data_IF_383490779086
#
_entry.id   IF_383490779086
#
_cell.length_a   1.000
_cell.length_b   1.000
_cell.length_c   1.000
_cell.angle_alpha   90.00
_cell.angle_beta   90.00
_cell.angle_gamma   90.00
#
_symmetry.space_group_name_H-M   'P 1'
#
loop_
_entity.id
_entity.type
_entity.pdbx_description
1 polymer ?
#
# COMPACT_ATOMS: atom_id res chain seq x y z
N UNK A 1 -31.17 24.81 -60.58
CA UNK A 1 -30.93 25.60 -59.76
C UNK A 1 -30.20 24.09 -58.81
N UNK A 2 -28.83 23.80 -58.85
CA UNK A 2 -28.47 22.60 -57.71
C UNK A 2 -28.09 23.50 -56.61
N UNK A 3 -28.45 22.66 -55.32
CA UNK A 3 -28.46 22.68 -54.21
C UNK A 3 -27.14 21.73 -53.67
N UNK A 4 -25.91 22.17 -53.41
CA UNK A 4 -25.10 21.39 -52.97
C UNK A 4 -25.20 21.41 -51.51
N UNK A 5 -25.31 20.14 -51.05
CA UNK A 5 -25.35 19.98 -49.66
C UNK A 5 -24.38 19.12 -49.32
N UNK A 6 -23.33 20.43 -48.90
CA UNK A 6 -22.26 20.24 -47.88
C UNK A 6 -22.68 19.33 -46.51
N UNK A 7 -21.79 18.25 -46.27
CA UNK A 7 -21.56 17.33 -45.83
C UNK A 7 -20.49 17.82 -44.62
N UNK A 8 -21.05 18.02 -43.48
CA UNK A 8 -20.88 18.29 -42.33
C UNK A 8 -19.16 16.96 -41.79
N UNK A 9 -17.82 17.63 -42.26
CA UNK A 9 -16.99 16.44 -41.66
C UNK A 9 -16.29 16.74 -39.88
N UNK A 10 -17.79 16.12 -39.28
CA UNK A 10 -17.30 16.43 -37.53
C UNK A 10 -16.24 15.28 -37.59
N UNK A 11 -14.91 15.55 -37.32
CA UNK A 11 -13.90 15.06 -36.46
C UNK A 11 -13.97 13.22 -36.34
N UNK A 12 -13.24 12.92 -37.65
CA UNK A 12 -12.82 11.56 -36.77
C UNK A 12 -11.11 12.19 -35.86
N UNK A 13 -11.11 12.69 -34.81
CA UNK A 13 -10.05 12.94 -34.43
C UNK A 13 -9.13 11.51 -34.22
N UNK A 14 -8.25 11.37 -35.02
CA UNK A 14 -7.39 10.33 -35.12
C UNK A 14 -7.37 9.51 -33.95
N UNK A 15 -7.16 8.52 -34.30
CA UNK A 15 -6.50 6.78 -33.14
C UNK A 15 -5.32 7.21 -32.68
N UNK A 16 -4.11 7.77 -33.74
CA UNK A 16 -3.05 8.23 -33.99
C UNK A 16 -2.34 8.88 -33.01
N UNK A 17 -2.74 9.87 -32.07
CA UNK A 17 -2.58 11.32 -31.16
C UNK A 17 -2.75 10.70 -29.94
N UNK A 18 -2.57 9.39 -29.05
CA UNK A 18 -3.21 8.99 -28.20
C UNK A 18 -1.52 8.51 -27.73
N UNK A 19 -1.10 8.92 -26.11
CA UNK A 19 0.27 8.50 -25.80
C UNK A 19 -0.11 7.04 -25.39
N UNK A 20 1.03 6.07 -25.95
CA UNK A 20 0.54 4.33 -25.66
C UNK A 20 1.51 4.38 -23.88
N UNK A 21 0.73 3.82 -23.13
CA UNK A 21 0.83 2.99 -21.91
C UNK A 21 1.29 2.28 -21.88
N UNK A 22 2.26 1.92 -20.60
CA UNK A 22 1.99 0.54 -20.19
C UNK A 22 2.17 0.72 -18.14
N UNK A 23 1.53 0.09 -17.65
CA UNK A 23 1.14 0.26 -16.46
C UNK A 23 1.83 -0.94 -15.55
N UNK A 24 2.73 -0.69 -14.52
CA UNK A 24 3.41 -1.45 -13.77
C UNK A 24 2.94 -1.83 -12.21
N UNK A 25 2.32 -3.13 -11.86
CA UNK A 25 1.41 -2.79 -10.59
C UNK A 25 1.16 -4.25 -10.17
N UNK A 26 1.03 -4.74 -8.66
CA UNK A 26 0.92 -6.18 -8.51
C UNK A 26 -0.38 -6.39 -7.54
N UNK A 27 -0.22 -4.72 -6.23
CA UNK A 27 -0.78 -4.95 -4.95
C UNK A 27 -2.44 -4.12 -5.34
N UNK A 28 -3.28 -4.55 -3.79
CA UNK A 28 -4.18 -4.13 -4.28
C UNK A 28 -4.49 -2.21 -4.38
N UNK A 29 -3.32 -1.62 -3.75
CA UNK A 29 -3.22 -0.36 -3.97
C UNK A 29 -3.21 0.58 -5.57
N UNK A 30 -2.91 -0.64 -5.96
CA UNK A 30 -2.39 -0.64 -7.76
C UNK A 30 -3.80 -0.53 -8.29
N UNK A 31 -4.65 -0.98 -7.88
CA UNK A 31 -5.89 -0.96 -8.62
C UNK A 31 -6.83 -0.05 -8.89
N UNK A 32 -7.41 0.92 -8.14
CA UNK A 32 -7.43 2.10 -8.64
C UNK A 32 -6.90 3.15 -9.49
N UNK A 33 -5.56 3.05 -9.41
CA UNK A 33 -4.90 3.79 -10.61
C UNK A 33 -4.56 3.35 -12.09
N UNK A 34 -4.32 1.82 -11.81
CA UNK A 34 -5.05 0.98 -13.24
C UNK A 34 -6.29 1.58 -14.03
N UNK A 35 -7.21 1.79 -13.25
CA UNK A 35 -8.08 2.57 -13.43
C UNK A 35 -8.41 3.74 -14.14
N UNK A 36 -7.82 4.47 -13.01
CA UNK A 36 -7.36 5.88 -13.53
C UNK A 36 -6.71 6.43 -14.55
N UNK A 37 -5.49 5.40 -14.88
CA UNK A 37 -4.70 5.53 -16.29
C UNK A 37 -5.76 5.24 -17.58
N UNK A 38 -6.62 4.01 -17.33
CA UNK A 38 -7.18 3.69 -18.66
C UNK A 38 -8.13 4.55 -18.94
N UNK A 39 -8.57 5.23 -18.10
CA UNK A 39 -9.64 6.41 -18.10
C UNK A 39 -9.16 8.09 -18.37
N UNK A 40 -8.03 8.53 -18.56
CA UNK A 40 -7.19 9.42 -18.90
C UNK A 40 -7.49 10.07 -20.76
N UNK A 41 -7.80 10.88 -20.68
CA UNK A 41 -8.12 11.08 -21.71
C UNK A 41 -6.81 11.47 -22.64
N UNK A 42 -6.65 11.07 -24.19
CA UNK A 42 -5.15 10.97 -24.34
C UNK A 42 -4.10 10.06 -23.97
N UNK A 43 -4.18 8.84 -23.24
CA UNK A 43 -3.73 8.07 -23.13
C UNK A 43 -4.19 6.63 -23.92
N UNK A 44 -3.63 5.61 -24.64
CA UNK A 44 -3.72 4.39 -24.65
C UNK A 44 -2.99 3.66 -23.84
N UNK A 45 -3.49 2.86 -22.88
CA UNK A 45 -3.47 1.50 -22.09
C UNK A 45 -3.00 0.75 -22.97
N UNK A 46 -1.77 -0.31 -22.95
CA UNK A 46 -2.05 -1.37 -24.15
C UNK A 46 -1.28 -2.54 -23.54
N UNK A 47 -0.46 -2.68 -22.25
CA UNK A 47 -0.54 -3.40 -21.82
C UNK A 47 -0.08 -3.29 -20.06
N UNK A 48 -0.13 -4.15 -18.96
CA UNK A 48 0.29 -4.56 -17.57
C UNK A 48 1.16 -5.20 -17.23
N UNK A 49 2.04 -4.81 -16.28
CA UNK A 49 3.25 -5.77 -15.93
C UNK A 49 3.13 -6.21 -14.60
N UNK A 50 3.08 -6.98 -14.10
CA UNK A 50 2.72 -7.60 -12.67
C UNK A 50 3.54 -8.76 -12.12
N UNK A 51 3.79 -8.90 -11.49
CA UNK A 51 3.98 -10.36 -10.76
C UNK A 51 3.21 -11.65 -10.94
N UNK A 52 4.31 -12.51 -10.93
CA UNK A 52 3.67 -13.55 -11.01
C UNK A 52 2.41 -14.14 -10.95
N UNK A 53 1.58 -15.19 -11.12
CA UNK A 53 0.56 -15.57 -10.24
C UNK A 53 1.18 -16.45 -9.19
N UNK A 54 0.46 -16.73 -7.82
CA UNK A 54 1.35 -17.20 -6.73
C UNK A 54 0.14 -18.30 -6.06
N UNK A 55 0.46 -19.52 -5.60
CA UNK A 55 0.04 -19.96 -4.61
C UNK A 55 -0.66 -19.22 -3.42
N UNK A 56 -2.17 -19.34 -3.25
CA UNK A 56 -2.67 -18.57 -1.63
C UNK A 56 -3.30 -19.79 -1.50
N UNK A 57 -3.18 -19.79 0.10
CA UNK A 57 -4.15 -19.89 1.28
C UNK A 57 -3.59 -21.66 1.62
N UNK A 58 -4.25 -22.45 2.19
CA UNK A 58 -3.69 -24.12 2.47
C UNK A 58 -3.56 -24.79 1.36
N UNK A 59 -4.66 -24.70 0.19
CA UNK A 59 -4.57 -25.25 -0.91
C UNK A 59 -4.00 -25.07 -2.07
N UNK A 60 -3.45 -23.94 -1.95
CA UNK A 60 -1.95 -23.65 -2.88
C UNK A 60 -2.84 -23.06 -4.26
N UNK A 61 -3.37 -22.66 -3.98
CA UNK A 61 -4.76 -22.09 -5.77
C UNK A 61 -4.04 -20.81 -5.61
N UNK A 62 -3.51 -21.37 -7.46
CA UNK A 62 -2.97 -20.45 -8.29
C UNK A 62 -3.57 -19.27 -8.16
N UNK A 63 -3.20 -17.63 -7.47
CA UNK A 63 -3.71 -16.91 -7.76
C UNK A 63 -3.32 -15.77 -8.28
N UNK A 64 -4.48 -14.92 -9.43
CA UNK A 64 -3.81 -13.84 -10.11
C UNK A 64 -3.35 -12.49 -9.00
N UNK A 65 -2.48 -11.62 -9.08
CA UNK A 65 -2.35 -10.39 -8.39
C UNK A 65 -3.40 -9.68 -9.10
N UNK A 66 -3.83 -8.96 -7.35
CA UNK A 66 -4.91 -7.88 -8.06
C UNK A 66 -4.96 -6.85 -9.21
N UNK A 67 -4.15 -6.92 -9.50
CA UNK A 67 -3.69 -6.37 -10.81
C UNK A 67 -4.04 -6.71 -11.78
N UNK A 68 -3.63 -7.94 -11.75
CA UNK A 68 -3.10 -9.24 -13.09
C UNK A 68 -4.99 -9.46 -13.20
N UNK A 69 -5.60 -9.82 -12.32
CA UNK A 69 -7.55 -10.26 -11.93
C UNK A 69 -7.93 -8.43 -12.87
N UNK A 70 -7.54 -7.51 -12.50
CA UNK A 70 -8.21 -6.14 -13.23
C UNK A 70 -7.74 -5.97 -14.72
N UNK A 71 -6.72 -6.24 -14.71
CA UNK A 71 -6.46 -5.86 -15.95
C UNK A 71 -6.60 -6.96 -17.15
N UNK A 72 -6.99 -8.67 -16.74
CA UNK A 72 -7.47 -9.21 -17.35
C UNK A 72 -8.93 -9.03 -17.98
N UNK A 73 -9.87 -8.28 -17.00
CA UNK A 73 -11.55 -7.55 -17.17
C UNK A 73 -11.23 -6.80 -18.17
N UNK A 74 -10.57 -5.62 -18.28
CA UNK A 74 -10.13 -4.30 -18.77
C UNK A 74 -9.62 -5.06 -20.65
N UNK A 75 -9.49 -6.53 -20.55
CA UNK A 75 -9.10 -7.03 -21.63
C UNK A 75 -7.71 -6.79 -22.27
N UNK A 76 -6.65 -6.15 -21.19
CA UNK A 76 -5.22 -5.68 -21.46
C UNK A 76 -4.39 -6.75 -21.65
N UNK A 77 -3.90 -6.64 -23.02
CA UNK A 77 -2.30 -7.34 -22.36
C UNK A 77 -1.62 -7.69 -20.71
N UNK A 78 -1.06 -8.75 -20.59
CA UNK A 78 -0.72 -8.82 -18.71
C UNK A 78 0.73 -10.08 -19.24
N UNK A 79 2.02 -9.22 -18.87
CA UNK A 79 3.32 -9.45 -18.58
C UNK A 79 3.71 -10.11 -17.49
N UNK A 80 3.96 -11.18 -17.00
CA UNK A 80 4.04 -11.60 -15.44
C UNK A 80 5.54 -12.05 -15.65
N UNK A 81 6.46 -11.31 -15.53
CA UNK A 81 8.10 -11.60 -15.45
C UNK A 81 8.62 -12.20 -14.49
N UNK A 82 8.70 -13.39 -13.98
CA UNK A 82 9.61 -13.42 -13.01
C UNK A 82 10.73 -12.32 -12.03
N UNK A 83 11.48 -11.89 -13.43
CA UNK A 83 12.73 -10.75 -13.27
C UNK A 83 12.64 -9.81 -14.35
N UNK A 84 11.73 -8.40 -14.24
CA UNK A 84 11.75 -7.69 -15.27
C UNK A 84 12.82 -6.81 -15.94
N UNK A 85 14.15 -7.13 -14.93
CA UNK A 85 15.30 -6.84 -15.45
C UNK A 85 15.94 -7.21 -16.46
N UNK A 86 15.19 -8.63 -16.78
CA UNK A 86 15.88 -9.91 -17.97
C UNK A 86 15.62 -9.36 -19.23
N UNK A 87 16.68 -9.18 -20.81
CA UNK A 87 16.30 -9.07 -21.71
C UNK A 87 15.33 -8.73 -22.39
N UNK A 88 14.27 -10.24 -22.12
CA UNK A 88 13.71 -10.63 -22.76
C UNK A 88 12.01 -9.97 -22.25
N UNK A 89 12.40 -9.69 -21.16
CA UNK A 89 11.22 -8.71 -20.28
C UNK A 89 11.08 -7.85 -20.87
N UNK A 90 12.40 -6.99 -20.65
CA UNK A 90 12.62 -5.53 -21.27
C UNK A 90 12.08 -5.42 -23.09
N UNK A 91 12.64 -6.84 -23.75
CA UNK A 91 12.20 -6.67 -24.90
C UNK A 91 10.61 -6.57 -25.23
N UNK A 92 9.82 -7.49 -24.15
CA UNK A 92 8.44 -7.92 -24.10
C UNK A 92 7.60 -6.05 -24.29
N UNK A 93 8.03 -5.70 -23.17
CA UNK A 93 7.44 -4.69 -22.93
C UNK A 93 8.14 -3.35 -23.77
N UNK A 94 9.08 -3.42 -24.40
CA UNK A 94 9.59 -2.38 -25.88
C UNK A 94 8.75 -2.28 -26.99
N UNK A 95 7.72 -4.35 -27.35
CA UNK A 95 7.33 -4.07 -27.95
C UNK A 95 5.96 -3.58 -28.34
N UNK A 96 5.38 -2.90 -27.26
CA UNK A 96 4.42 -2.08 -26.68
C UNK A 96 4.49 -0.55 -27.25
N UNK A 97 5.86 -0.38 -27.42
CA UNK A 97 6.38 1.33 -27.91
C UNK A 97 5.67 1.93 -26.78
N UNK A 98 6.08 1.91 -25.67
CA UNK A 98 5.42 3.03 -24.72
C UNK A 98 5.88 4.01 -24.43
N UNK A 99 4.86 5.04 -24.60
CA UNK A 99 5.72 6.52 -24.89
C UNK A 99 5.02 7.23 -23.55
N UNK A 100 4.55 6.97 -22.33
CA UNK A 100 4.40 6.74 -21.29
C UNK A 100 4.65 5.15 -20.01
N UNK A 101 5.40 5.34 -19.40
CA UNK A 101 5.25 4.08 -18.13
C UNK A 101 4.27 4.37 -16.39
N UNK A 102 3.43 4.37 -16.17
CA UNK A 102 3.25 4.17 -15.11
C UNK A 102 3.76 3.61 -13.49
N UNK A 103 3.74 3.46 -12.38
CA UNK A 103 4.17 2.49 -12.01
C UNK A 103 3.51 2.97 -10.27
N UNK A 104 3.04 1.77 -10.05
CA UNK A 104 2.57 1.62 -8.38
C UNK A 104 2.40 0.07 -7.67
N UNK A 105 3.00 0.33 -6.83
CA UNK A 105 3.41 -1.24 -5.92
C UNK A 105 3.43 -2.44 -6.56
N UNK A 106 4.88 -2.63 -7.41
CA UNK A 106 5.19 -3.50 -8.37
C UNK A 106 6.04 -4.44 -7.27
N UNK A 107 7.21 -3.94 -6.69
CA UNK A 107 7.72 -4.85 -5.88
C UNK A 107 8.85 -5.45 -6.96
N UNK A 108 9.39 -4.91 -7.96
CA UNK A 108 10.42 -4.77 -8.47
C UNK A 108 11.52 -3.73 -8.57
N UNK A 109 12.95 -3.85 -8.87
CA UNK A 109 13.76 -2.73 -8.86
C UNK A 109 13.90 -2.23 -10.56
N UNK A 110 13.45 -1.22 -10.91
CA UNK A 110 13.59 -1.18 -12.59
C UNK A 110 14.69 -0.98 -13.25
N UNK A 111 15.07 -1.33 -14.12
CA UNK A 111 16.79 -1.45 -14.77
C UNK A 111 16.83 0.10 -15.64
N UNK A 112 17.75 0.33 -15.54
CA UNK A 112 18.10 1.85 -16.47
C UNK A 112 17.41 1.70 -17.94
N UNK A 113 17.36 0.54 -18.71
CA UNK A 113 17.15 0.35 -20.06
C UNK A 113 15.66 0.91 -20.21
N UNK A 114 14.57 0.08 -18.94
CA UNK A 114 13.30 0.15 -19.27
C UNK A 114 12.96 2.21 -19.09
N UNK A 115 13.88 2.64 -17.38
CA UNK A 115 13.52 4.28 -17.31
C UNK A 115 13.72 5.02 -18.14
N UNK A 116 14.85 4.60 -19.35
CA UNK A 116 15.22 5.58 -20.48
C UNK A 116 13.94 5.04 -21.53
N UNK A 117 13.30 4.06 -21.86
CA UNK A 117 12.10 3.69 -22.89
C UNK A 117 11.27 4.84 -23.21
N UNK A 118 10.77 4.84 -22.27
CA UNK A 118 8.93 6.33 -22.20
C UNK A 118 9.52 7.56 -22.65
N UNK A 119 9.72 7.76 -23.90
CA UNK A 119 9.97 9.70 -23.91
C UNK A 119 8.91 10.47 -23.08
N UNK A 120 8.02 10.06 -22.51
CA UNK A 120 7.05 11.44 -21.74
C UNK A 120 7.47 10.73 -20.19
N UNK A 121 8.46 10.21 -19.65
CA UNK A 121 8.96 9.62 -18.47
C UNK A 121 7.96 8.44 -18.16
N UNK A 122 8.87 7.68 -17.06
CA UNK A 122 8.92 6.30 -15.80
C UNK A 122 8.01 7.36 -15.28
N UNK A 123 6.60 7.08 -14.43
CA UNK A 123 6.20 7.89 -12.93
C UNK A 123 5.84 6.66 -12.13
N UNK A 124 6.10 7.22 -10.79
CA UNK A 124 5.56 6.08 -10.20
C UNK A 124 4.51 7.07 -9.08
N UNK A 125 3.42 5.89 -8.59
CA UNK A 125 2.65 7.13 -7.50
C UNK A 125 2.90 6.52 -6.22
N UNK A 126 3.44 7.00 -5.39
CA UNK A 126 3.92 6.32 -3.84
C UNK A 126 2.93 6.96 -2.69
N UNK A 127 2.95 5.93 -1.85
CA UNK A 127 1.57 6.16 -0.83
C UNK A 127 2.58 6.93 0.23
N UNK A 128 3.54 8.02 0.23
CA UNK A 128 3.80 9.09 1.23
C UNK A 128 3.95 10.15 1.17
N UNK A 129 4.07 11.62 1.97
CA UNK A 129 5.13 12.15 1.73
C UNK A 129 6.62 12.24 1.40
N UNK A 130 7.02 12.26 0.05
CA UNK A 130 8.28 12.22 0.02
C UNK A 130 8.96 13.26 0.03
N UNK A 131 10.01 12.98 1.12
CA UNK A 131 11.07 12.20 1.23
C UNK A 131 11.01 11.36 2.07
N UNK A 132 10.03 11.32 2.92
CA UNK A 132 9.61 10.76 4.05
C UNK A 132 9.06 9.53 3.26
N UNK A 133 9.49 8.09 4.57
CA UNK A 133 8.94 6.84 4.06
C UNK A 133 9.28 6.78 2.62
N UNK A 134 10.55 6.64 2.04
CA UNK A 134 10.96 6.30 0.74
C UNK A 134 10.77 4.64 0.64
N UNK A 135 10.92 3.78 -0.21
CA UNK A 135 11.15 2.30 0.34
C UNK A 135 9.68 1.86 0.36
N UNK A 136 9.95 0.51 0.34
CA UNK A 136 8.52 -0.73 0.30
C UNK A 136 7.13 -0.92 1.62
N UNK A 137 7.68 0.00 2.57
CA UNK A 137 6.17 -0.68 3.47
C UNK A 137 6.11 1.00 4.11
N UNK A 138 5.90 2.34 3.29
CA UNK A 138 5.37 3.82 3.82
C UNK A 138 4.06 3.65 4.88
N UNK A 139 2.94 3.00 4.59
CA UNK A 139 1.69 3.04 5.06
C UNK A 139 2.01 2.76 6.45
N UNK A 140 2.39 1.25 6.44
CA UNK A 140 3.01 1.00 8.09
C UNK A 140 3.77 1.96 8.99
N UNK A 141 4.84 2.36 8.00
CA UNK A 141 5.75 3.04 8.84
C UNK A 141 5.04 4.47 9.30
N UNK A 142 4.31 4.81 8.45
CA UNK A 142 3.41 6.46 8.77
C UNK A 142 2.47 6.22 9.83
N UNK A 143 1.92 4.47 10.44
CA UNK A 143 1.20 4.88 11.58
C UNK A 143 1.73 4.76 12.51
N UNK A 144 2.75 3.46 12.55
CA UNK A 144 4.18 3.65 13.58
C UNK A 144 4.76 4.36 14.56
N UNK A 145 4.98 5.87 13.57
CA UNK A 145 5.52 7.18 13.49
C UNK A 145 4.59 7.94 14.24
N UNK A 146 3.11 7.45 14.15
CA UNK A 146 2.11 8.45 14.92
C UNK A 146 1.75 9.62 13.47
N UNK A 147 1.99 9.50 12.63
CA UNK A 147 1.68 10.81 11.82
C UNK A 147 0.94 11.21 11.58
N UNK A 148 0.31 12.57 12.00
CA UNK A 148 -0.89 12.85 11.96
C UNK A 148 -1.59 12.85 10.63
N UNK A 149 -0.54 13.02 9.50
CA UNK A 149 -0.52 13.82 7.95
C UNK A 149 0.40 12.81 7.14
N UNK A 150 -0.29 12.33 5.56
CA UNK A 150 0.96 11.66 4.91
C UNK A 150 0.46 12.57 3.53
N UNK A 151 0.97 11.96 2.00
CA UNK A 151 0.69 12.56 0.99
C UNK A 151 0.77 10.53 0.38
N UNK A 152 -0.18 10.91 -0.97
CA UNK A 152 0.36 10.65 -2.28
C UNK A 152 1.14 11.22 -3.15
N UNK A 153 2.50 10.92 -3.12
CA UNK A 153 3.63 11.53 -4.14
C UNK A 153 3.41 11.08 -5.74
N UNK A 154 3.02 11.83 -6.79
CA UNK A 154 3.64 11.41 -8.61
C UNK A 154 5.16 11.53 -8.37
N UNK A 155 6.05 11.10 -8.44
CA UNK A 155 7.19 11.27 -9.14
C UNK A 155 7.64 10.75 -10.28
N UNK A 156 8.97 11.08 -10.59
CA UNK A 156 9.87 10.05 -11.77
C UNK A 156 10.38 9.22 -11.17
N UNK A 157 10.33 7.60 -12.23
CA UNK A 157 11.12 7.30 -11.48
C UNK A 157 12.60 7.09 -11.77
N UNK A 158 13.65 7.04 -10.88
CA UNK A 158 15.18 7.06 -10.94
C UNK A 158 15.46 5.27 -10.38
N UNK A 159 16.85 5.23 -10.95
CA UNK A 159 17.86 4.32 -10.37
C UNK A 159 17.60 3.99 -8.54
N UNK A 160 17.95 4.98 -8.07
CA UNK A 160 17.74 4.97 -6.61
C UNK A 160 15.91 5.38 -6.06
N UNK A 161 15.65 4.21 -5.09
CA UNK A 161 14.78 3.85 -4.44
C UNK A 161 13.94 5.24 -4.45
N UNK A 162 12.58 5.49 -5.16
CA UNK A 162 11.58 6.70 -4.28
C UNK A 162 12.46 7.87 -4.30
N UNK A 163 13.66 8.21 -4.67
CA UNK A 163 14.47 9.28 -4.74
C UNK A 163 14.48 10.55 -5.75
N UNK A 164 13.18 9.77 -7.12
CA UNK A 164 13.34 10.92 -7.99
C UNK A 164 12.40 12.08 -7.44
N UNK A 165 12.78 12.88 -8.92
CA UNK A 165 12.13 14.30 -8.67
C UNK A 165 10.48 13.93 -8.29
N UNK A 166 10.00 14.57 -7.66
CA UNK A 166 8.08 14.95 -7.35
C UNK A 166 6.99 15.80 -8.26
N UNK A 167 6.58 15.24 -9.27
CA UNK A 167 6.12 15.99 -9.55
C UNK A 167 4.40 16.72 -9.57
N UNK A 168 3.99 15.71 -8.42
CA UNK A 168 2.87 16.39 -7.76
C UNK A 168 2.86 15.58 -6.44
N UNK A 169 1.82 15.98 -5.09
CA UNK A 169 1.45 15.60 -4.07
C UNK A 169 -0.10 15.56 -3.94
N UNK A 170 -0.63 14.74 -3.31
CA UNK A 170 -2.02 14.86 -2.92
C UNK A 170 -1.41 14.51 -1.18
N UNK A 171 -2.21 15.59 -0.24
CA UNK A 171 -2.30 15.37 1.07
C UNK A 171 -3.14 14.46 1.38
N UNK A 172 -2.67 13.95 2.40
CA UNK A 172 -4.05 12.54 3.21
C UNK A 172 -3.65 12.66 4.63
N UNK A 173 -4.74 12.87 5.22
CA UNK A 173 -5.29 13.09 6.38
C UNK A 173 -4.89 11.35 7.88
N UNK A 174 -4.36 11.48 8.02
CA UNK A 174 -3.99 9.79 9.06
C UNK A 174 -4.99 10.29 10.16
N UNK A 175 -6.25 8.90 9.87
CA UNK A 175 -7.08 9.10 11.24
C UNK A 175 -6.68 8.31 12.49
N UNK A 176 -7.34 8.68 13.69
CA UNK A 176 -6.55 7.70 14.72
C UNK A 176 -6.89 6.40 14.78
N UNK A 177 -7.94 6.04 13.98
CA UNK A 177 -8.46 4.77 13.73
C UNK A 177 -7.65 4.11 12.80
N UNK A 178 -6.87 5.04 11.99
CA UNK A 178 -6.77 4.24 10.61
C UNK A 178 -5.77 2.95 10.90
N UNK A 179 -6.00 1.54 10.07
CA UNK A 179 -5.06 0.67 10.25
C UNK A 179 -4.39 0.97 8.55
N UNK A 180 -3.41 0.17 8.62
CA UNK A 180 -2.67 -0.14 7.06
C UNK A 180 -3.78 -0.74 5.67
N UNK A 181 -4.91 -1.19 6.40
CA UNK A 181 -5.88 -1.65 5.36
C UNK A 181 -6.57 -0.43 5.02
N UNK A 182 -7.14 0.51 5.87
CA UNK A 182 -7.98 1.69 5.07
C UNK A 182 -7.02 2.58 4.86
N UNK A 183 -6.04 2.95 5.55
CA UNK A 183 -5.06 3.81 4.80
C UNK A 183 -4.82 3.76 3.56
N UNK A 184 -4.62 2.40 3.42
CA UNK A 184 -3.86 2.35 1.96
C UNK A 184 -5.26 2.37 1.31
N UNK A 185 -6.14 1.78 1.42
CA UNK A 185 -7.28 1.98 0.13
C UNK A 185 -7.83 3.78 -0.12
N UNK A 186 -7.33 4.51 0.77
CA UNK A 186 -7.81 6.12 0.76
C UNK A 186 -6.49 6.78 0.59
N UNK A 187 -5.36 5.90 0.56
CA UNK A 187 -4.13 6.26 -0.59
C UNK A 187 -4.42 5.73 -1.69
N UNK A 188 -5.11 4.75 -2.17
CA UNK A 188 -5.00 4.05 -3.78
C UNK A 188 -6.60 5.63 -4.27
N UNK A 189 -7.43 5.66 -3.35
CA UNK A 189 -8.43 6.51 -4.15
C UNK A 189 -7.63 8.05 -4.22
N UNK A 190 -6.92 8.54 -3.36
CA UNK A 190 -6.07 9.99 -3.47
C UNK A 190 -5.31 9.45 -4.66
N UNK A 191 -4.45 8.39 -4.98
CA UNK A 191 -3.65 8.04 -6.02
C UNK A 191 -4.23 8.20 -7.65
N UNK A 192 -5.24 7.80 -7.38
CA UNK A 192 -5.93 7.50 -8.58
C UNK A 192 -6.31 9.13 -9.08
N UNK A 193 -7.17 10.07 -8.02
CA UNK A 193 -7.44 11.63 -7.53
C UNK A 193 -6.06 12.41 -8.66
N UNK A 194 -5.06 12.11 -8.21
CA UNK A 194 -3.67 12.53 -8.42
C UNK A 194 -3.38 12.33 -9.75
N UNK A 195 -3.44 11.35 -10.15
CA UNK A 195 -3.35 10.65 -11.17
C UNK A 195 -4.10 11.25 -12.55
N UNK A 196 -5.93 11.50 -12.11
CA UNK A 196 -6.31 11.97 -13.20
C UNK A 196 -6.06 13.40 -13.48
N UNK A 197 -5.75 14.13 -11.97
CA UNK A 197 -5.01 15.54 -12.33
C UNK A 197 -4.08 16.02 -13.19
N UNK A 198 -2.91 15.80 -12.12
CA UNK A 198 -2.05 15.63 -12.94
C UNK A 198 -1.20 15.19 -14.41
N UNK A 199 -1.21 13.53 -14.89
CA UNK A 199 -1.35 13.44 -16.30
C UNK A 199 -1.51 14.06 -17.01
N UNK A 200 -2.87 14.82 -17.53
CA UNK A 200 -2.80 15.56 -18.71
C UNK A 200 -2.03 16.86 -18.88
N UNK A 201 -1.58 17.73 -17.65
CA UNK A 201 -0.80 18.79 -17.33
C UNK A 201 0.54 18.26 -17.23
N UNK A 202 1.15 16.97 -16.95
CA UNK A 202 2.47 17.08 -17.31
C UNK A 202 2.53 16.00 -19.04
N UNK A 203 1.77 15.42 -19.79
CA UNK A 203 1.84 15.25 -20.51
C UNK A 203 1.88 16.35 -21.85
N UNK A 204 1.11 17.45 -21.26
CA UNK A 204 0.92 18.98 -21.94
C UNK A 204 2.28 19.58 -21.67
N UNK A 205 3.37 18.71 -20.82
CA UNK A 205 4.51 20.05 -20.53
C UNK A 205 4.10 21.30 -19.86
N UNK A 206 3.04 21.38 -19.10
CA UNK A 206 2.61 22.00 -17.86
C UNK A 206 2.99 21.87 -16.23
N UNK A 207 3.48 20.51 -15.94
CA UNK A 207 3.82 20.12 -14.87
C UNK A 207 5.39 20.12 -15.08
N UNK A 208 6.52 20.45 -14.14
CA UNK A 208 7.46 19.88 -14.12
C UNK A 208 8.15 19.34 -12.62
N UNK A 209 9.01 18.27 -13.08
CA UNK A 209 9.27 17.74 -11.89
C UNK A 209 10.40 18.51 -10.76
N UNK A 210 10.28 18.64 -9.64
CA UNK A 210 11.18 18.81 -8.61
C UNK A 210 11.89 18.21 -7.85
N UNK A 211 13.10 18.65 -7.52
CA UNK A 211 14.30 17.64 -6.73
C UNK A 211 13.50 17.28 -6.04
N UNK A 212 13.31 16.20 -5.05
CA UNK A 212 12.85 15.84 -3.41
C UNK A 212 13.73 16.87 -2.28
N UNK A 213 13.33 17.15 -1.25
CA UNK A 213 14.32 17.73 -0.50
C UNK A 213 15.30 16.80 0.38
N UNK A 214 16.51 17.29 0.71
CA UNK A 214 17.34 16.77 1.00
C UNK A 214 17.31 16.07 2.66
N UNK A 215 16.44 17.21 3.49
CA UNK A 215 15.88 16.31 4.42
C UNK A 215 14.59 16.18 4.75
N UNK A 216 14.29 15.04 5.99
CA UNK A 216 13.47 14.80 6.31
C UNK A 216 13.01 12.95 5.21
N UNK A 217 15.13 12.60 4.90
CA UNK A 217 14.72 11.49 4.05
C UNK A 217 14.83 10.19 5.20
N UNK A 218 13.55 9.34 5.23
CA UNK A 218 13.39 8.43 6.01
C UNK A 218 13.42 6.83 4.82
N UNK A 219 13.46 6.29 5.43
CA UNK A 219 13.93 4.97 4.50
C UNK A 219 13.66 3.31 5.43
N UNK A 220 12.28 2.93 5.73
CA UNK A 220 12.07 2.10 6.83
C UNK A 220 12.20 0.81 5.84
N UNK A 221 12.65 -0.40 6.76
CA UNK A 221 13.00 -1.83 5.90
C UNK A 221 11.82 -2.41 6.04
N UNK A 222 11.50 -3.35 4.92
CA UNK A 222 10.55 -4.06 4.52
C UNK A 222 10.53 -4.75 6.18
N UNK A 223 8.88 -5.25 6.00
CA UNK A 223 8.58 -5.84 7.22
C UNK A 223 9.05 -7.34 7.13
N UNK A 224 9.07 -7.79 8.31
CA UNK A 224 9.14 -8.93 9.06
C UNK A 224 8.22 -9.81 9.79
N UNK A 225 7.98 -11.19 9.64
CA UNK A 225 7.08 -11.94 10.47
C UNK A 225 7.57 -11.98 12.05
N UNK A 226 8.90 -11.50 12.53
CA UNK A 226 9.26 -11.34 13.50
C UNK A 226 8.93 -9.84 14.34
N UNK A 227 8.90 -8.87 13.57
CA UNK A 227 8.21 -7.64 14.06
C UNK A 227 6.77 -7.78 14.38
N UNK A 228 6.14 -8.55 14.14
CA UNK A 228 4.59 -9.02 14.51
C UNK A 228 4.28 -9.32 16.53
N UNK A 229 5.20 -9.13 16.93
CA UNK A 229 5.33 -9.90 18.41
C UNK A 229 5.26 -8.34 19.41
N UNK A 230 3.99 -7.90 19.71
CA UNK A 230 4.20 -7.00 21.02
C UNK A 230 5.33 -7.28 22.42
N UNK A 231 6.02 -6.52 22.45
CA UNK A 231 6.94 -6.42 23.56
C UNK A 231 6.28 -5.16 24.39
N UNK A 232 5.43 -5.74 25.49
CA UNK A 232 5.13 -5.41 26.68
C UNK A 232 6.21 -3.91 27.46
N UNK A 233 7.13 -4.54 27.38
CA UNK A 233 8.80 -3.38 27.46
C UNK A 233 8.19 -2.14 26.71
N UNK A 234 7.31 -1.60 25.73
CA UNK A 234 7.22 -0.36 24.96
C UNK A 234 5.67 0.33 25.76
N UNK A 235 5.75 1.44 25.43
CA UNK A 235 4.80 2.01 25.90
C UNK A 235 3.37 1.30 25.10
N UNK A 236 2.14 1.43 25.33
CA UNK A 236 0.70 0.70 25.11
C UNK A 236 0.73 1.72 23.72
N UNK A 237 0.79 2.99 23.90
CA UNK A 237 0.72 4.26 22.26
C UNK A 237 1.30 3.13 21.36
N UNK A 238 2.95 2.92 21.49
CA UNK A 238 3.33 2.24 20.76
C UNK A 238 2.99 0.84 20.27
N UNK A 239 2.09 0.19 20.91
CA UNK A 239 1.97 -1.12 20.60
C UNK A 239 0.45 -1.25 19.64
N UNK A 240 -0.37 -0.17 20.52
CA UNK A 240 -1.62 0.44 19.87
C UNK A 240 -1.31 0.75 17.87
N UNK A 241 -0.62 1.61 18.13
CA UNK A 241 0.12 1.27 16.83
C UNK A 241 0.74 0.41 15.89
N UNK A 242 1.28 -0.22 16.81
CA UNK A 242 1.59 -1.50 15.69
C UNK A 242 0.54 -2.56 15.36
N UNK A 243 -0.11 -2.63 16.46
CA UNK A 243 -1.46 -3.68 16.03
C UNK A 243 -2.16 -2.64 14.69
N UNK A 244 -2.29 -1.74 15.29
CA UNK A 244 -3.23 -1.21 13.43
C UNK A 244 -2.34 -1.32 12.31
N UNK A 245 -0.55 -0.80 12.36
CA UNK A 245 0.40 -0.39 11.06
C UNK A 245 0.29 -2.10 10.65
N UNK A 246 0.17 -2.85 11.62
CA UNK A 246 0.75 -4.73 10.75
C UNK A 246 -0.29 -5.80 10.64
N UNK A 247 -1.96 -5.08 10.14
CA UNK A 247 -2.56 -5.48 9.63
C UNK A 247 -2.53 -5.40 7.65
N UNK A 248 -3.25 -6.51 7.30
CA UNK A 248 -3.19 -7.76 7.52
C UNK A 248 -2.14 -8.49 8.16
N UNK A 249 -1.18 -8.01 7.34
CA UNK A 249 -0.01 -8.92 7.69
C UNK A 249 1.19 -7.79 7.83
N UNK A 250 2.26 -8.29 8.98
CA UNK A 250 2.77 -9.65 9.41
C UNK A 250 1.47 -10.15 10.75
N UNK A 251 0.62 -9.16 11.27
CA UNK A 251 -0.54 -9.12 12.71
C UNK A 251 0.36 -8.77 13.24
N UNK A 252 -0.20 -8.39 14.52
CA UNK A 252 0.42 -8.68 15.98
C UNK A 252 0.12 -9.39 16.84
N UNK A 253 0.84 -9.92 17.74
CA UNK A 253 0.51 -11.11 18.70
C UNK A 253 1.28 -11.03 19.94
N UNK A 254 1.02 -11.31 20.68
CA UNK A 254 1.79 -11.85 22.44
C UNK A 254 1.85 -13.36 22.20
N UNK A 255 2.53 -13.64 23.40
CA UNK A 255 2.76 -15.23 23.61
C UNK A 255 2.35 -14.96 24.57
N UNK A 256 1.55 -16.62 25.25
CA UNK A 256 0.82 -16.48 25.97
C UNK A 256 0.87 -18.05 26.74
N UNK A 257 0.69 -18.29 27.98
CA UNK A 257 0.47 -19.94 28.06
C UNK A 257 -0.13 -20.84 27.05
N UNK A 258 -1.49 -20.28 26.66
CA UNK A 258 -2.08 -20.79 25.70
C UNK A 258 -1.85 -20.58 24.15
N UNK A 259 -0.63 -20.27 23.96
CA UNK A 259 0.19 -19.90 22.51
C UNK A 259 -0.02 -18.57 22.50
N UNK A 260 0.22 -18.59 20.99
CA UNK A 260 0.20 -16.82 20.34
C UNK A 260 -1.45 -16.59 19.94
N UNK A 261 -1.69 -15.32 21.17
CA UNK A 261 -2.96 -14.43 21.06
C UNK A 261 -2.65 -13.32 20.19
N UNK A 262 -3.33 -13.63 18.67
CA UNK A 262 -3.08 -12.32 17.48
C UNK A 262 -4.19 -11.24 18.63
N UNK A 263 -3.29 -10.23 18.50
CA UNK A 263 -4.40 -8.93 18.33
C UNK A 263 -4.86 -8.16 17.31
N UNK A 264 -6.04 -8.21 17.19
CA UNK A 264 -6.92 -7.33 15.57
C UNK A 264 -6.83 -5.64 16.15
N UNK A 265 -7.63 -5.60 17.41
CA UNK A 265 -7.72 -4.21 18.50
C UNK A 265 -7.89 -4.21 19.52
N UNK A 266 -7.06 -2.47 19.67
CA UNK A 266 -6.89 -2.76 20.98
C UNK A 266 -7.06 -1.28 21.09
N UNK A 267 -7.32 -0.45 21.90
CA UNK A 267 -7.25 0.52 22.63
C UNK A 267 -6.33 1.23 23.89
N UNK A 268 -6.30 2.15 24.03
CA UNK A 268 -5.63 2.92 25.33
C UNK A 268 -6.24 2.86 26.63
N UNK A 269 -5.83 2.38 27.99
CA UNK A 269 -6.49 3.10 29.27
C UNK A 269 -5.00 3.29 30.11
N UNK A 270 -5.38 3.87 30.76
CA UNK A 270 -4.54 4.45 31.96
C UNK A 270 -4.05 3.11 32.88
N UNK A 271 -2.79 3.60 33.38
CA UNK A 271 -2.40 2.25 34.44
C UNK A 271 -2.93 2.33 35.88
N UNK A 272 -2.67 1.04 36.02
CA UNK A 272 -3.74 1.02 37.67
C UNK A 272 -2.21 0.78 38.10
N UNK A 273 -2.38 1.44 39.63
CA UNK A 273 -1.33 0.68 41.39
C UNK A 273 -1.39 -1.08 40.82
N UNK A 274 -0.13 -1.71 40.92
CA UNK A 274 0.77 -2.89 41.13
C UNK A 274 0.04 -3.46 39.33
N UNK A 275 0.24 -2.65 38.53
CA UNK A 275 0.88 -2.60 36.79
C UNK A 275 2.27 -3.59 36.98
N UNK A 276 2.22 -4.65 36.29
CA UNK A 276 3.76 -5.07 35.78
C UNK A 276 3.49 -5.02 34.24
N UNK A 277 4.75 -4.59 33.76
CA UNK A 277 4.98 -4.52 32.14
C UNK A 277 4.79 -6.52 31.74
N UNK A 278 4.11 -6.81 30.73
CA UNK A 278 3.79 -7.95 30.12
C UNK A 278 2.89 -8.77 31.29
N UNK A 279 1.92 -8.45 32.34
CA UNK A 279 0.97 -8.85 32.78
C UNK A 279 -0.02 -8.48 32.35
N UNK A 280 -1.14 -9.87 31.54
CA UNK A 280 -2.49 -9.78 31.06
C UNK A 280 -3.16 -9.31 32.71
N UNK A 281 -3.74 -8.20 32.65
CA UNK A 281 -4.98 -8.09 33.62
C UNK A 281 -6.02 -7.74 33.25
N UNK A 282 -7.22 -7.68 34.10
CA UNK A 282 -8.56 -7.82 34.09
C UNK A 282 -8.74 -6.12 33.79
N UNK A 283 -9.86 -5.64 33.04
CA UNK A 283 -10.29 -4.78 32.35
C UNK A 283 -11.47 -4.25 32.54
N UNK A 284 -12.28 -4.08 33.27
CA UNK A 284 -13.42 -3.77 33.41
C UNK A 284 -13.97 -5.25 34.14
N UNK A 285 -15.50 -5.56 33.78
CA UNK A 285 -15.73 -6.45 33.99
C UNK A 285 -15.31 -7.87 33.79
N UNK A 286 -14.98 -8.36 32.38
CA UNK A 286 -14.67 -9.36 31.43
C UNK A 286 -13.88 -9.13 30.61
N UNK A 287 -13.44 -7.64 30.42
CA UNK A 287 -12.05 -7.05 29.23
C UNK A 287 -10.71 -7.94 29.66
N UNK A 288 -10.01 -7.78 28.43
CA UNK A 288 -8.37 -8.04 28.79
C UNK A 288 -7.41 -6.43 29.01
N UNK A 289 -6.74 -6.71 29.34
CA UNK A 289 -5.33 -5.64 29.01
C UNK A 289 -4.36 -5.92 29.04
N UNK A 290 -3.06 -5.70 28.58
CA UNK A 290 -1.54 -5.71 28.89
C UNK A 290 -1.31 -4.85 29.54
N UNK A 291 -0.90 -4.81 30.91
CA UNK A 291 0.25 -3.97 31.63
C UNK A 291 1.80 -3.67 30.63
N UNK A 292 1.46 -2.35 30.73
CA UNK A 292 3.08 -1.95 29.93
C UNK A 292 3.72 -0.98 30.72
N UNK A 293 4.92 -0.97 29.98
CA UNK A 293 5.94 0.20 30.42
C UNK A 293 5.08 1.85 31.00
N UNK A 294 3.88 1.94 30.24
CA UNK A 294 3.51 3.12 30.20
C UNK A 294 1.95 2.62 29.64
N UNK A 295 0.70 3.25 30.60
CA UNK A 295 -0.11 2.76 30.23
C UNK A 295 -0.62 1.29 30.05
N UNK A 296 -1.76 1.11 29.55
CA UNK A 296 -2.00 -0.39 29.51
C UNK A 296 -2.78 -0.44 27.80
N UNK A 297 -2.35 -2.06 27.32
CA UNK A 297 -2.88 -1.97 26.26
C UNK A 297 -4.48 -2.85 26.40
N UNK A 298 -5.26 -1.73 26.21
CA UNK A 298 -6.53 -3.17 26.38
C UNK A 298 -7.02 -3.72 24.92
N UNK A 299 -7.30 -5.21 25.00
CA UNK A 299 -7.37 -6.22 24.26
C UNK A 299 -9.00 -6.00 23.58
N UNK A 300 -9.19 -5.69 22.53
CA UNK A 300 -10.66 -5.58 21.79
C UNK A 300 -11.16 -6.72 21.35
N UNK A 301 -10.35 -6.76 20.16
CA UNK A 301 -10.69 -8.55 19.21
C UNK A 301 -9.13 -8.83 19.03
N UNK A 302 -9.07 -10.57 19.52
CA UNK A 302 -8.36 -10.99 19.53
C UNK A 302 -8.56 -12.52 18.83
N UNK A 303 -7.33 -13.27 19.01
CA UNK A 303 -7.43 -14.83 18.05
C UNK A 303 -6.70 -15.72 18.82
N UNK A 304 -6.43 -16.46 19.24
CA UNK A 304 -5.80 -17.63 19.66
C UNK A 304 -5.06 -18.23 18.13
N UNK A 305 -3.89 -18.90 18.50
CA UNK A 305 -3.35 -19.66 17.12
C UNK A 305 -4.42 -20.65 16.33
N UNK A 306 -4.84 -20.88 15.33
CA UNK A 306 -5.91 -21.81 14.82
C UNK A 306 -7.67 -21.65 14.98
N UNK A 307 -7.52 -20.90 16.32
CA UNK A 307 -9.35 -20.44 16.33
C UNK A 307 -9.81 -19.25 15.44
N UNK A 308 -10.71 -19.22 15.94
CA UNK A 308 -11.77 -18.10 15.43
C UNK A 308 -11.29 -16.80 16.18
N UNK A 309 -11.49 -15.24 15.66
CA UNK A 309 -11.25 -14.17 16.13
C UNK A 309 -12.58 -14.59 16.55
N UNK A 310 -12.32 -13.27 18.08
CA UNK A 310 -13.44 -12.65 18.86
C UNK A 310 -13.33 -11.75 20.06
N UNK A 311 -14.11 -11.41 20.67
CA UNK A 311 -14.20 -10.30 21.55
C UNK A 311 -13.06 -11.02 22.44
N UNK A 312 -12.12 -9.85 23.36
CA UNK A 312 -11.13 -10.13 24.28
C UNK A 312 -12.10 -11.01 25.80
N UNK A 313 -13.18 -10.39 25.53
CA UNK A 313 -14.17 -10.89 26.97
C UNK A 313 -14.90 -11.86 26.72
N UNK A 314 -15.06 -12.50 25.34
CA UNK A 314 -15.47 -13.92 25.10
C UNK A 314 -14.32 -14.74 25.09
N UNK A 315 -13.41 -14.09 24.75
CA UNK A 315 -11.41 -15.27 25.40
C UNK A 315 -11.73 -15.64 26.58
N UNK A 316 -11.94 -14.47 27.33
CA UNK A 316 -11.68 -14.46 28.63
C UNK A 316 -12.71 -15.54 29.43
N UNK A 317 -13.61 -15.41 29.05
CA UNK A 317 -14.86 -16.49 29.49
C UNK A 317 -14.72 -18.01 29.12
N UNK A 318 -14.05 -18.23 28.30
CA UNK A 318 -13.30 -19.30 27.36
C UNK A 318 -11.78 -19.88 28.36
N UNK A 319 -11.00 -18.97 28.76
CA UNK A 319 -9.45 -18.90 29.49
C UNK A 319 -9.52 -18.11 30.20
N UNK A 320 -10.19 -18.68 31.32
CA UNK A 320 -9.73 -17.16 32.24
C UNK A 320 -9.10 -17.35 33.80
N UNK A 321 -7.63 -18.59 33.22
CA UNK A 321 -6.31 -17.90 33.10
C UNK A 321 -5.60 -17.67 32.82
N UNK A 322 -5.80 -16.50 32.22
CA UNK A 322 -5.25 -15.89 30.99
C UNK A 322 -5.05 -14.43 31.67
N UNK A 323 -6.09 -14.35 32.93
CA UNK A 323 -6.15 -12.93 34.01
C UNK A 323 -4.35 -13.34 34.97
N UNK A 324 -4.12 -12.61 34.83
CA UNK A 324 -2.81 -13.02 35.55
C UNK A 324 -1.22 -13.86 35.02
N UNK A 325 -1.76 -14.18 33.56
CA UNK A 325 -0.56 -15.01 33.24
C UNK A 325 0.46 -13.46 32.37
N UNK A 326 1.41 -13.72 32.45
CA UNK A 326 2.62 -13.12 31.88
C UNK A 326 2.77 -13.59 30.42
N UNK A 327 3.11 -12.21 29.57
CA UNK A 327 3.17 -12.44 28.14
C UNK A 327 4.62 -12.31 28.04
N UNK A 328 5.59 -12.88 26.90
CA UNK A 328 6.85 -12.90 26.74
C UNK A 328 7.14 -13.14 25.19
#
# INVERSE_FOLDING_TARGET
MSGAVEGSTVGRASAESRVRAVFFGSGSFAVPILDALAAVPGVRLEAVVSAPDRPVGRKAVLTPTPVTARARELGLAVLQPVRVRRPEAVDEVRQFGPGLIVLADYGQLIPRVLLDLPPRGFLNLHPSALPRWRGAAPIPATILAGDAATAVTLMVVTEEMDAGPIVATEPLEVRPDDTAVTLEVRAADAAAMLLRRALPEWLAGRLKARPQPVEGITLPRPLRRDDALLDPGQPAEELERQVRAYQPWPGSYLETGEGRLIVWRAHLAASEAGDTAGLLVTFGRDGLAVATTADRLVLDEVQLAGKNRVSAAELRRGHPELAGATTG
#
